data_IF_788626109076
#
_entry.id   IF_788626109076
#
_cell.length_a   1.000
_cell.length_b   1.000
_cell.length_c   1.000
_cell.angle_alpha   90.00
_cell.angle_beta   90.00
_cell.angle_gamma   90.00
#
_symmetry.space_group_name_H-M   'P 1'
#
loop_
_entity.id
_entity.type
_entity.pdbx_description
1 polymer ?
#
# COMPACT_ATOMS: atom_id res chain seq x y z
N UNK A 1 -17.86 11.00 -40.91
CA UNK A 1 -18.33 10.86 -39.88
C UNK A 1 -17.63 9.32 -38.84
N UNK A 2 -17.12 8.92 -37.88
CA UNK A 2 -16.95 8.28 -37.19
C UNK A 2 -17.95 7.22 -37.11
N UNK A 3 -17.70 5.98 -37.99
CA UNK A 3 -18.79 5.00 -37.49
C UNK A 3 -18.73 4.79 -36.11
N UNK A 4 -19.87 4.14 -35.63
CA UNK A 4 -20.17 3.66 -34.19
C UNK A 4 -20.71 2.65 -34.24
N UNK A 5 -20.27 1.43 -33.64
CA UNK A 5 -21.11 -0.12 -33.64
C UNK A 5 -20.98 -0.33 -32.58
N UNK A 6 -21.86 -1.39 -32.07
CA UNK A 6 -22.34 -1.85 -30.88
C UNK A 6 -20.74 -2.80 -30.07
N UNK A 7 -20.30 -2.73 -29.00
CA UNK A 7 -19.94 -3.63 -28.60
C UNK A 7 -20.25 -4.75 -28.18
N UNK A 8 -20.03 -5.66 -29.06
CA UNK A 8 -20.08 -7.19 -28.54
C UNK A 8 -19.62 -7.40 -27.79
N UNK A 9 -20.06 -8.99 -26.57
CA UNK A 9 -19.61 -8.95 -25.53
C UNK A 9 -17.91 -10.18 -25.64
N UNK A 10 -18.07 -10.68 -26.77
CA UNK A 10 -16.99 -11.14 -27.31
C UNK A 10 -15.66 -10.34 -27.94
N UNK A 11 -15.98 -9.09 -27.77
CA UNK A 11 -14.85 -7.92 -27.93
C UNK A 11 -14.19 -7.59 -26.73
N UNK A 12 -15.27 -7.41 -25.58
CA UNK A 12 -14.92 -7.09 -24.56
C UNK A 12 -13.76 -8.55 -23.83
N UNK A 13 -14.25 -9.83 -23.75
CA UNK A 13 -13.66 -11.10 -23.39
C UNK A 13 -12.25 -11.55 -24.24
N UNK A 14 -12.41 -11.32 -25.33
CA UNK A 14 -11.21 -11.04 -25.47
C UNK A 14 -10.52 -9.85 -25.60
N UNK A 15 -10.53 -9.12 -25.33
CA UNK A 15 -9.17 -7.69 -24.50
C UNK A 15 -9.01 -7.61 -23.55
N UNK A 16 -9.73 -8.35 -22.70
CA UNK A 16 -9.90 -9.12 -21.47
C UNK A 16 -8.65 -10.18 -20.79
N UNK A 17 -9.14 -11.08 -22.05
CA UNK A 17 -7.93 -12.56 -22.01
C UNK A 17 -6.95 -12.00 -22.87
N UNK A 18 -6.33 -10.73 -23.51
CA UNK A 18 -5.17 -10.41 -24.15
C UNK A 18 -4.71 -9.79 -22.60
N UNK A 19 -5.48 -9.25 -21.67
CA UNK A 19 -4.61 -8.37 -20.53
C UNK A 19 -4.26 -9.44 -19.85
N UNK A 20 -5.00 -10.19 -19.56
CA UNK A 20 -5.07 -11.60 -18.25
C UNK A 20 -3.45 -12.34 -19.13
N UNK A 21 -3.29 -12.82 -20.20
CA UNK A 21 -2.78 -13.61 -21.08
C UNK A 21 -1.19 -12.88 -20.80
N UNK A 22 -1.05 -11.57 -21.06
CA UNK A 22 -0.04 -10.67 -21.17
C UNK A 22 0.58 -9.89 -20.15
N UNK A 23 -0.71 -10.15 -19.08
CA UNK A 23 -0.30 -9.17 -17.98
C UNK A 23 0.02 -7.76 -17.52
N UNK A 24 -0.21 -7.36 -18.96
CA UNK A 24 -0.08 -5.69 -19.93
C UNK A 24 -1.22 -4.97 -19.20
N UNK A 25 -1.62 -3.50 -19.37
CA UNK A 25 -2.74 -2.97 -18.91
C UNK A 25 -2.75 -1.83 -20.52
N UNK A 26 -4.18 -1.44 -20.73
CA UNK A 26 -4.45 -0.89 -21.77
C UNK A 26 -3.18 0.69 -21.88
N UNK A 27 -2.85 1.07 -20.72
CA UNK A 27 -2.09 2.14 -20.75
C UNK A 27 -0.64 2.14 -20.83
N UNK A 28 0.14 0.65 -20.67
CA UNK A 28 1.15 0.21 -21.19
C UNK A 28 1.20 -0.20 -22.38
N UNK A 29 0.25 -0.91 -22.91
CA UNK A 29 0.43 -1.51 -24.25
C UNK A 29 -0.06 -0.29 -25.30
N UNK A 30 -0.53 1.10 -24.96
CA UNK A 30 -0.66 2.15 -25.78
C UNK A 30 0.71 3.01 -25.68
N UNK A 31 1.85 2.86 -24.97
CA UNK A 31 3.18 3.73 -24.83
C UNK A 31 3.59 3.34 -26.19
N UNK A 32 3.72 4.62 -26.70
CA UNK A 32 4.67 4.61 -27.97
C UNK A 32 3.97 4.12 -29.18
N UNK A 33 2.76 3.80 -29.05
CA UNK A 33 1.29 3.30 -30.20
C UNK A 33 1.03 4.63 -30.81
N UNK A 34 2.08 4.75 -32.36
CA UNK A 34 1.32 6.09 -33.55
C UNK A 34 0.06 5.93 -33.68
N UNK A 35 -0.26 4.69 -33.95
CA UNK A 35 -1.64 4.38 -34.83
C UNK A 35 -2.97 5.05 -33.54
N UNK A 36 -2.77 4.14 -32.45
CA UNK A 36 -3.70 4.45 -31.36
C UNK A 36 -3.90 6.31 -31.08
N UNK A 37 -2.58 6.73 -31.44
CA UNK A 37 -2.16 8.13 -30.89
C UNK A 37 -3.47 8.89 -32.14
N UNK A 38 -2.97 8.60 -33.55
CA UNK A 38 -3.56 9.30 -34.18
C UNK A 38 -5.21 9.34 -34.13
N UNK A 39 -5.54 7.95 -34.18
CA UNK A 39 -7.09 7.81 -34.02
C UNK A 39 -7.73 8.22 -32.49
N UNK A 40 -7.18 8.97 -31.90
CA UNK A 40 -7.41 9.24 -30.23
C UNK A 40 -7.69 7.89 -29.47
N UNK A 41 -7.81 6.64 -29.61
CA UNK A 41 -7.99 5.90 -28.82
C UNK A 41 -6.64 5.81 -27.28
N UNK A 42 -7.31 6.14 -26.35
CA UNK A 42 -7.25 6.21 -25.57
C UNK A 42 -7.03 5.01 -24.02
N UNK A 43 -6.16 5.22 -23.23
CA UNK A 43 -6.63 3.80 -21.78
C UNK A 43 -7.99 3.82 -21.61
N UNK A 44 -8.62 5.40 -21.45
CA UNK A 44 -9.58 5.46 -21.03
C UNK A 44 -11.23 5.02 -21.93
N UNK A 45 -10.88 4.82 -23.00
CA UNK A 45 -11.64 4.31 -23.83
C UNK A 45 -11.58 3.23 -23.86
N UNK A 46 -10.39 2.37 -24.17
CA UNK A 46 -10.46 0.70 -23.73
C UNK A 46 -10.81 0.46 -22.27
N UNK A 47 -10.76 1.04 -21.49
CA UNK A 47 -11.71 1.11 -19.92
C UNK A 47 -13.23 0.56 -20.30
N UNK A 48 -13.64 1.95 -21.23
CA UNK A 48 -15.00 1.93 -21.19
C UNK A 48 -15.84 1.10 -21.83
N UNK A 49 -14.87 0.26 -23.09
CA UNK A 49 -14.88 -1.01 -23.95
C UNK A 49 -15.27 -2.02 -23.25
N UNK A 50 -13.77 -2.57 -22.41
CA UNK A 50 -14.27 -3.83 -21.41
C UNK A 50 -15.15 -3.66 -19.96
N UNK A 51 -15.78 -2.72 -19.86
CA UNK A 51 -16.28 -2.21 -18.39
C UNK A 51 -15.69 -2.15 -17.56
N UNK A 52 -14.32 -1.81 -17.66
CA UNK A 52 -13.69 -1.51 -16.02
C UNK A 52 -13.82 -0.13 -15.65
N UNK A 53 -13.76 0.74 -16.38
CA UNK A 53 -14.45 2.09 -15.94
C UNK A 53 -15.46 2.57 -16.54
N UNK A 54 -16.98 2.37 -15.75
CA UNK A 54 -18.08 2.38 -16.45
C UNK A 54 -18.12 1.55 -18.24
N UNK A 55 -19.52 0.94 -18.64
CA UNK A 55 -19.81 0.43 -19.60
C UNK A 55 -20.22 1.17 -20.45
N UNK A 56 -19.51 1.39 -21.39
CA UNK A 56 -20.07 1.73 -23.09
C UNK A 56 -20.88 0.54 -23.84
N UNK A 57 -21.95 1.03 -24.22
CA UNK A 57 -22.88 0.28 -25.23
C UNK A 57 -22.09 -0.06 -26.55
N UNK A 58 -21.60 1.64 -27.00
CA UNK A 58 -21.43 1.07 -28.38
C UNK A 58 -19.61 2.21 -28.43
N UNK A 59 -18.88 2.03 -29.63
CA UNK A 59 -17.98 2.40 -29.81
C UNK A 59 -17.45 2.89 -31.47
N UNK A 60 -16.62 3.37 -31.65
CA UNK A 60 -15.99 3.68 -33.02
C UNK A 60 -15.25 2.01 -33.39
N UNK A 61 -15.87 2.20 -34.47
CA UNK A 61 -15.50 0.96 -34.95
C UNK A 61 -13.58 0.94 -35.48
N UNK A 62 -13.02 1.67 -35.53
CA UNK A 62 -11.56 1.87 -36.02
C UNK A 62 -10.82 2.08 -34.24
N UNK A 63 -11.66 1.77 -33.28
CA UNK A 63 -11.24 1.99 -31.83
C UNK A 63 -11.35 0.35 -31.40
N UNK A 64 -12.45 0.04 -31.86
CA UNK A 64 -12.56 -1.68 -31.44
C UNK A 64 -11.54 -2.40 -32.51
N UNK A 65 -11.58 -2.40 -33.91
CA UNK A 65 -10.90 -2.67 -34.96
C UNK A 65 -9.01 -2.85 -33.92
N UNK A 66 -8.74 -1.69 -33.83
CA UNK A 66 -6.96 -1.18 -33.19
C UNK A 66 -6.98 -1.99 -31.80
N UNK A 67 -8.37 -2.35 -31.01
CA UNK A 67 -8.29 -2.44 -29.80
C UNK A 67 -8.13 -3.93 -29.66
N UNK A 68 -8.36 -5.12 -30.54
CA UNK A 68 -8.18 -6.38 -30.75
C UNK A 68 -6.70 -6.65 -31.11
N UNK A 69 -6.16 -5.58 -32.22
CA UNK A 69 -4.76 -5.97 -32.48
C UNK A 69 -3.54 -5.40 -31.27
N UNK A 70 -3.60 -4.99 -30.37
CA UNK A 70 -3.25 -3.91 -29.86
C UNK A 70 -2.02 -5.22 -28.59
N UNK A 71 -2.43 -6.30 -28.69
CA UNK A 71 -1.82 -7.31 -27.77
C UNK A 71 -1.47 -8.50 -28.59
N UNK A 72 -1.39 -8.61 -30.44
CA UNK A 72 -0.61 -9.86 -30.65
C UNK A 72 0.56 -10.20 -31.02
N UNK A 73 1.72 -8.81 -31.03
CA UNK A 73 2.64 -9.39 -30.91
C UNK A 73 2.94 -9.14 -29.32
N UNK A 74 2.36 -9.14 -27.92
CA UNK A 74 2.82 -9.63 -27.12
C UNK A 74 2.92 -10.78 -26.35
N UNK A 75 4.29 -11.27 -26.20
CA UNK A 75 4.37 -12.41 -25.08
C UNK A 75 3.94 -12.47 -24.13
N UNK A 76 3.16 -13.97 -23.63
CA UNK A 76 2.55 -13.89 -22.58
C UNK A 76 3.51 -13.59 -21.03
N UNK A 77 2.58 -13.26 -20.26
CA UNK A 77 3.06 -13.07 -18.84
C UNK A 77 3.95 -14.39 -18.33
N UNK A 78 5.45 -14.40 -18.44
CA UNK A 78 6.48 -15.28 -17.06
C UNK A 78 5.79 -15.20 -16.10
N UNK A 79 4.97 -16.50 -16.28
CA UNK A 79 4.54 -16.60 -14.25
C UNK A 79 6.40 -16.67 -13.35
N UNK A 80 5.82 -15.88 -12.59
CA UNK A 80 6.87 -15.63 -11.55
C UNK A 80 6.44 -15.83 -10.35
N UNK A 81 6.92 -16.94 -9.20
CA UNK A 81 6.27 -16.46 -8.48
C UNK A 81 5.58 -15.73 -7.22
N UNK A 82 4.71 -15.66 -6.93
CA UNK A 82 4.09 -14.29 -6.53
C UNK A 82 5.25 -14.13 -5.47
N UNK A 83 5.83 -12.86 -5.19
CA UNK A 83 6.32 -12.19 -4.11
C UNK A 83 5.37 -12.13 -2.76
N UNK A 84 5.40 -12.97 -1.98
CA UNK A 84 4.66 -12.86 -0.26
C UNK A 84 4.18 -11.37 -0.11
N UNK A 85 3.06 -10.83 0.00
CA UNK A 85 2.33 -9.51 0.66
C UNK A 85 3.36 -9.25 1.14
N UNK A 86 4.22 -7.68 1.54
CA UNK A 86 4.73 -7.30 2.23
C UNK A 86 4.42 -7.04 3.57
N UNK A 87 2.98 -7.86 3.79
CA UNK A 87 2.13 -7.54 4.92
C UNK A 87 2.48 -9.18 6.12
N UNK A 88 3.04 -9.98 4.97
CA UNK A 88 3.43 -11.29 5.46
C UNK A 88 4.94 -11.61 5.81
N UNK A 89 5.92 -10.87 5.37
CA UNK A 89 7.14 -10.68 5.44
C UNK A 89 7.70 -9.63 6.49
N UNK A 90 6.48 -9.00 6.76
CA UNK A 90 6.77 -8.21 8.41
C UNK A 90 6.38 -9.21 9.48
N UNK A 91 5.69 -9.75 9.26
CA UNK A 91 5.57 -11.01 10.51
C UNK A 91 6.51 -11.89 11.36
N UNK A 92 7.32 -11.99 10.12
CA UNK A 92 8.58 -13.37 10.33
C UNK A 92 9.83 -12.51 10.51
N UNK A 93 10.03 -11.33 10.48
CA UNK A 93 11.42 -10.88 10.92
C UNK A 93 11.23 -10.07 11.73
N UNK A 94 12.54 -10.41 12.91
CA UNK A 94 12.52 -8.77 14.05
C UNK A 94 13.09 -8.04 13.24
N UNK A 95 12.15 -6.72 13.22
CA UNK A 95 12.68 -5.41 12.71
C UNK A 95 14.13 -4.67 13.42
N UNK A 96 14.66 -5.16 12.84
CA UNK A 96 16.55 -5.07 12.72
C UNK A 96 16.28 -3.15 13.48
N UNK A 97 16.67 -3.01 14.30
CA UNK A 97 16.12 -1.77 15.04
C UNK A 97 17.82 -0.60 14.95
N UNK A 98 18.38 -0.38 14.08
CA UNK A 98 19.29 0.50 13.89
C UNK A 98 19.08 1.43 12.37
N UNK A 99 18.38 2.67 13.02
CA UNK A 99 18.65 4.16 12.34
C UNK A 99 18.69 4.75 13.85
N UNK A 100 19.80 5.23 13.41
CA UNK A 100 20.38 6.51 14.49
C UNK A 100 19.34 7.41 14.89
N UNK A 101 18.95 7.77 15.61
CA UNK A 101 17.77 8.72 16.45
C UNK A 101 18.17 9.89 15.78
N UNK A 102 17.06 10.87 15.04
CA UNK A 102 17.70 12.36 15.15
C UNK A 102 17.90 13.05 16.74
N UNK A 103 18.96 14.08 16.04
CA UNK A 103 19.54 14.49 16.94
C UNK A 103 18.86 14.62 18.26
N UNK A 104 19.14 13.96 19.80
CA UNK A 104 18.30 14.64 20.75
C UNK A 104 17.81 13.07 21.27
N UNK A 105 17.27 12.15 20.35
CA UNK A 105 16.16 11.27 20.97
C UNK A 105 17.04 10.56 21.16
N UNK A 106 16.41 9.44 22.40
CA UNK A 106 16.49 7.89 22.51
C UNK A 106 16.50 6.77 22.01
N UNK A 107 17.02 5.81 21.75
CA UNK A 107 16.58 4.58 20.44
C UNK A 107 15.36 4.01 21.62
N UNK A 108 14.09 3.35 21.06
CA UNK A 108 13.29 2.48 21.71
C UNK A 108 13.41 0.92 21.06
N UNK A 109 14.33 0.52 22.40
CA UNK A 109 15.25 -0.69 22.00
C UNK A 109 14.23 -2.11 22.54
N UNK A 110 14.65 -3.31 22.59
CA UNK A 110 13.59 -4.31 22.48
C UNK A 110 13.76 -4.51 24.38
N UNK A 111 15.21 -3.98 24.80
CA UNK A 111 14.81 -4.08 26.36
C UNK A 111 14.21 -2.79 27.09
N UNK A 112 13.91 -1.84 26.28
CA UNK A 112 12.94 -1.09 27.09
C UNK A 112 11.45 -1.65 26.70
N UNK A 113 10.83 -2.09 25.79
CA UNK A 113 9.80 -2.55 24.97
C UNK A 113 9.37 -4.04 26.22
N UNK A 114 10.35 -4.61 26.46
CA UNK A 114 10.02 -5.65 27.42
C UNK A 114 9.84 -5.23 28.79
N UNK A 115 10.96 -4.05 29.45
CA UNK A 115 10.74 -3.34 30.58
C UNK A 115 9.30 -2.79 30.72
N UNK A 116 9.36 -2.13 29.77
CA UNK A 116 7.72 -1.02 29.43
C UNK A 116 6.22 -2.44 29.62
N UNK A 117 6.66 -3.56 29.23
CA UNK A 117 5.66 -4.46 28.83
C UNK A 117 5.65 -5.26 30.27
N UNK A 118 6.80 -5.80 31.15
CA UNK A 118 6.73 -5.89 32.20
C UNK A 118 6.15 -5.06 33.52
N UNK A 119 6.25 -3.76 33.11
CA UNK A 119 5.76 -2.94 34.06
C UNK A 119 4.10 -2.58 33.86
N UNK A 120 3.51 -2.38 32.63
CA UNK A 120 2.13 -2.54 32.35
C UNK A 120 1.74 -3.94 32.54
N UNK A 121 2.24 -5.05 33.41
CA UNK A 121 1.91 -5.72 33.65
C UNK A 121 1.57 -6.07 35.05
N UNK A 122 3.06 -5.58 35.85
CA UNK A 122 2.71 -5.16 37.47
C UNK A 122 1.79 -4.65 37.58
N UNK A 123 1.00 -2.87 37.03
CA UNK A 123 0.39 -2.44 37.42
C UNK A 123 -1.19 -2.22 37.12
N UNK A 124 -1.20 -3.07 35.71
CA UNK A 124 -2.55 -3.07 34.88
C UNK A 124 -2.68 -1.87 34.12
N UNK A 125 -1.69 -1.01 33.92
CA UNK A 125 -1.90 -0.16 33.28
C UNK A 125 -1.23 0.24 31.99
N UNK A 126 -1.37 0.69 31.30
CA UNK A 126 -1.11 1.05 30.19
C UNK A 126 -0.32 1.84 29.85
N UNK A 127 1.11 1.98 29.21
CA UNK A 127 1.75 3.13 29.40
C UNK A 127 1.02 4.00 28.44
N UNK A 128 0.60 3.99 27.30
CA UNK A 128 -0.69 5.26 26.73
C UNK A 128 -1.21 6.06 27.50
N UNK A 129 -1.50 5.44 28.71
CA UNK A 129 -2.97 5.81 29.56
C UNK A 129 -1.96 6.86 30.69
N UNK A 130 -0.84 6.46 30.81
CA UNK A 130 0.16 7.15 31.69
C UNK A 130 0.98 8.44 31.03
N UNK A 131 0.50 8.92 30.45
CA UNK A 131 0.95 10.38 29.22
C UNK A 131 0.46 11.79 30.47
N UNK A 132 -1.30 11.09 30.29
CA UNK A 132 -0.99 12.34 31.45
C UNK A 132 -1.00 12.55 32.54
N UNK A 133 -0.75 10.97 33.31
CA UNK A 133 -0.15 11.34 34.62
C UNK A 133 1.38 11.71 34.53
N UNK A 134 2.08 11.51 33.93
CA UNK A 134 3.49 11.75 33.83
C UNK A 134 3.35 13.01 33.51
N UNK A 135 2.43 14.20 32.69
CA UNK A 135 2.65 15.33 32.63
C UNK A 135 3.57 15.93 31.14
N UNK A 136 3.44 15.28 30.45
CA UNK A 136 4.47 14.97 29.17
C UNK A 136 3.74 15.69 27.89
N UNK A 137 4.56 16.69 27.47
CA UNK A 137 4.06 17.05 26.04
C UNK A 137 4.27 15.87 24.92
N UNK A 138 3.29 14.82 25.30
CA UNK A 138 2.99 13.65 23.99
C UNK A 138 1.53 12.97 23.87
N UNK A 139 1.40 12.72 22.91
CA UNK A 139 0.18 12.08 22.34
C UNK A 139 -0.27 10.36 23.09
N UNK A 140 -0.83 10.03 23.17
CA UNK A 140 -1.25 8.03 24.05
C UNK A 140 -0.63 7.61 22.69
N UNK A 141 -1.08 7.74 21.91
CA UNK A 141 -0.98 7.10 20.34
C UNK A 141 0.40 7.01 19.78
N UNK A 142 1.24 7.73 20.35
CA UNK A 142 2.75 8.12 19.87
C UNK A 142 3.38 7.20 20.65
N UNK A 143 2.80 7.05 22.05
CA UNK A 143 3.47 6.05 23.24
C UNK A 143 2.96 4.45 22.74
N UNK A 144 1.85 4.50 22.51
CA UNK A 144 1.14 3.16 21.88
C UNK A 144 2.29 2.79 20.62
N UNK A 145 2.69 3.50 19.53
CA UNK A 145 3.80 3.70 18.84
C UNK A 145 4.88 2.72 18.75
N UNK A 146 5.28 2.95 19.80
CA UNK A 146 6.49 2.39 20.59
C UNK A 146 6.46 0.84 20.59
N UNK A 147 5.62 0.24 21.18
CA UNK A 147 4.75 -1.12 20.90
C UNK A 147 4.99 -1.64 19.64
N UNK A 148 4.22 -0.98 18.73
CA UNK A 148 4.41 -1.65 17.28
C UNK A 148 4.98 -1.23 16.20
N UNK A 149 6.18 -1.15 16.90
CA UNK A 149 8.02 -0.64 16.05
C UNK A 149 7.11 1.03 14.84
N UNK A 150 6.52 1.45 15.07
CA UNK A 150 6.09 2.35 14.09
C UNK A 150 7.19 3.27 14.53
N UNK A 151 7.34 3.53 15.53
CA UNK A 151 7.92 4.73 16.05
C UNK A 151 9.59 4.10 16.28
N UNK A 152 10.58 4.44 16.56
CA UNK A 152 11.52 4.07 16.26
C UNK A 152 12.75 4.50 17.67
N UNK A 153 12.25 6.04 17.83
CA UNK A 153 12.98 6.59 18.78
C UNK A 153 11.98 7.97 19.42
N UNK A 154 12.61 8.00 20.66
CA UNK A 154 11.22 8.96 21.70
C UNK A 154 12.61 9.78 22.45
N UNK A 155 11.85 10.65 22.58
CA UNK A 155 12.43 12.00 23.76
C UNK A 155 12.77 11.54 25.08
N UNK A 156 14.01 11.20 25.52
CA UNK A 156 14.18 10.84 26.72
C UNK A 156 13.53 11.57 27.89
N UNK A 157 13.15 12.50 27.72
CA UNK A 157 12.09 13.28 28.73
C UNK A 157 10.92 12.82 28.70
N UNK A 158 10.59 12.61 27.85
CA UNK A 158 8.77 11.16 27.53
C UNK A 158 9.64 9.80 28.19
N UNK A 159 10.33 9.50 27.68
CA UNK A 159 11.01 8.11 28.37
C UNK A 159 11.01 8.25 29.60
N UNK A 160 11.53 9.24 30.58
CA UNK A 160 12.17 9.23 31.78
C UNK A 160 10.29 9.43 32.68
N UNK A 161 9.65 10.16 32.15
CA UNK A 161 8.42 10.64 32.53
C UNK A 161 6.98 9.46 32.21
N UNK A 162 7.05 8.71 31.70
CA UNK A 162 6.54 7.50 31.34
C UNK A 162 6.68 6.49 32.67
N UNK A 163 8.02 6.34 32.78
CA UNK A 163 8.99 5.58 33.32
C UNK A 163 8.27 5.69 34.81
N UNK A 164 8.81 7.08 35.14
CA UNK A 164 8.62 7.74 36.68
C UNK A 164 6.70 7.29 36.94
N UNK A 165 5.94 7.51 35.88
CA UNK A 165 4.61 7.57 36.42
C UNK A 165 4.43 5.96 36.97
N UNK A 166 5.09 4.87 36.20
CA UNK A 166 4.91 3.64 36.27
C UNK A 166 5.46 3.65 38.20
N UNK A 167 6.44 3.82 38.48
CA UNK A 167 6.80 3.88 39.74
C UNK A 167 6.22 4.33 40.76
N UNK A 168 5.29 5.32 40.55
CA UNK A 168 4.25 6.31 41.20
C UNK A 168 3.14 5.50 41.24
N UNK A 169 2.57 4.73 40.45
CA UNK A 169 1.50 3.46 40.74
C UNK A 169 1.70 2.36 41.52
N UNK A 170 2.19 2.70 42.73
CA UNK A 170 1.76 1.69 44.19
C UNK A 170 1.04 0.29 43.58
N UNK A 171 1.79 -0.79 43.74
CA UNK A 171 0.93 -1.70 43.04
C UNK A 171 0.00 -2.14 44.52
#
# INVERSE_FOLDING_TARGET
MPEYIQIKQAVRDHILSEIKRTGIGPQRILKGHKEARKLGLTSGIIYRITGQNGKADTAREDHIRLALELWQDTPDKKIKEAKPKSSEFRKTEPIAIYKPPSYGYEPITIEFLDMLKREELRTGVKAEDLVKEAGVDVKPHVVKAWKSGRTKSADPEIIKGIIGAFKNIVA
#
